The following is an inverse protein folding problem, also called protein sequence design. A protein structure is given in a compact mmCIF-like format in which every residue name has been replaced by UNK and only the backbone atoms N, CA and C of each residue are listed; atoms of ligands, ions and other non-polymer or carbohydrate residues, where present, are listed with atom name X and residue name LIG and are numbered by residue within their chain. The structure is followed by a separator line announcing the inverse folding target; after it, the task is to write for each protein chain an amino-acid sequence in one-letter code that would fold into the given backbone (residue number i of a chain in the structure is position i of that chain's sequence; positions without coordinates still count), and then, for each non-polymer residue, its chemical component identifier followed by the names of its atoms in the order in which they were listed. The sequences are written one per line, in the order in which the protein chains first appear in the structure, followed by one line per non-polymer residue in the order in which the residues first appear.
data_IF_872231717432
#
_entry.id   IF_872231717432
#
_cell.length_a   1.000
_cell.length_b   1.000
_cell.length_c   1.000
_cell.angle_alpha   90.00
_cell.angle_beta   90.00
_cell.angle_gamma   90.00
#
_symmetry.space_group_name_H-M   'P 1'
#
loop_
_entity.id
_entity.type
_entity.pdbx_description
1 polymer ?
#
# COMPACT_ATOMS: atom_id res chain seq x y z
N UNK A 1 -28.43 6.16 -9.06
CA UNK A 1 -27.79 7.41 -8.71
C UNK A 1 -26.28 7.35 -8.46
N UNK A 2 -25.53 8.36 -9.16
CA UNK A 2 -23.95 8.34 -8.80
C UNK A 2 -23.62 9.57 -7.99
N UNK A 3 -22.65 9.31 -7.27
CA UNK A 3 -22.14 10.48 -6.58
C UNK A 3 -20.69 11.08 -6.15
N UNK A 4 -20.41 11.97 -7.27
CA UNK A 4 -18.87 12.44 -6.65
C UNK A 4 -19.12 13.04 -5.35
N UNK A 5 -18.00 12.65 -4.64
CA UNK A 5 -18.01 12.76 -2.45
C UNK A 5 -17.06 13.41 -2.71
N UNK A 6 -15.29 13.19 -2.73
CA UNK A 6 -14.12 13.86 -2.07
C UNK A 6 -13.52 14.42 -3.60
N UNK A 7 -13.03 15.44 -3.51
CA UNK A 7 -12.03 16.35 -4.60
C UNK A 7 -10.54 16.62 -4.02
N UNK A 8 -9.72 16.10 -4.81
CA UNK A 8 -7.85 16.66 -4.77
C UNK A 8 -7.55 17.51 -5.82
N UNK A 9 -7.00 18.48 -6.01
CA UNK A 9 -6.31 18.84 -7.15
C UNK A 9 -4.83 18.02 -6.63
N UNK A 10 -4.48 18.22 -8.51
CA UNK A 10 -3.21 18.19 -8.57
C UNK A 10 -2.36 19.28 -8.77
N UNK A 11 -1.38 19.64 -7.85
CA UNK A 11 -0.80 20.95 -7.58
C UNK A 11 0.57 20.51 -8.20
N UNK A 12 0.93 19.68 -8.56
CA UNK A 12 2.19 19.48 -9.83
C UNK A 12 2.61 20.14 -10.35
N UNK A 13 3.64 20.55 -10.43
CA UNK A 13 4.14 22.48 -11.04
C UNK A 13 4.00 21.79 -12.54
N UNK A 14 3.46 22.73 -13.13
CA UNK A 14 3.50 22.58 -14.65
C UNK A 14 2.69 22.48 -15.74
N UNK A 15 1.84 20.93 -14.92
CA UNK A 15 0.33 20.80 -15.75
C UNK A 15 -0.69 21.12 -15.94
N UNK A 16 -1.54 20.67 -16.80
CA UNK A 16 -2.98 21.50 -17.00
C UNK A 16 -3.63 21.22 -16.06
N UNK A 17 -4.39 21.92 -15.37
CA UNK A 17 -5.68 21.68 -14.03
C UNK A 17 -6.14 20.65 -14.23
N UNK A 18 -5.84 19.36 -13.40
CA UNK A 18 -6.55 18.34 -12.80
C UNK A 18 -7.05 17.89 -11.51
N UNK A 19 -8.05 17.11 -11.17
CA UNK A 19 -8.53 17.24 -9.92
C UNK A 19 -8.44 15.82 -9.79
N UNK A 20 -8.30 15.16 -8.61
CA UNK A 20 -8.75 13.52 -8.36
C UNK A 20 -10.22 13.34 -7.58
N UNK A 21 -10.85 12.81 -7.93
CA UNK A 21 -12.37 12.86 -7.88
C UNK A 21 -12.74 11.72 -7.13
N UNK A 22 -13.53 10.75 -6.06
CA UNK A 22 -13.88 9.69 -5.28
C UNK A 22 -15.29 9.75 -5.78
N UNK A 23 -15.99 8.67 -6.64
CA UNK A 23 -17.22 8.47 -6.53
C UNK A 23 -17.78 7.15 -6.21
N UNK A 24 -18.91 7.39 -5.65
CA UNK A 24 -20.00 6.26 -5.30
C UNK A 24 -20.72 5.92 -6.68
N UNK A 25 -20.54 4.73 -7.03
CA UNK A 25 -20.94 3.77 -7.94
C UNK A 25 -22.55 3.32 -7.43
N UNK A 26 -23.83 2.42 -7.98
CA UNK A 26 -24.96 2.68 -6.87
C UNK A 26 -24.96 1.26 -6.39
N UNK A 27 -24.51 -0.26 -6.87
CA UNK A 27 -24.41 -1.31 -6.03
C UNK A 27 -22.80 -2.22 -6.38
N UNK A 28 -22.18 -1.46 -7.22
CA UNK A 28 -21.07 -2.02 -7.61
C UNK A 28 -20.09 -0.63 -8.47
N UNK A 29 -19.04 -0.24 -8.61
CA UNK A 29 -18.26 0.59 -9.69
C UNK A 29 -18.39 1.79 -9.17
N UNK A 30 -17.48 1.75 -7.50
CA UNK A 30 -17.61 3.77 -6.70
C UNK A 30 -15.80 3.55 -8.19
N UNK A 31 -15.83 4.23 -7.80
CA UNK A 31 -14.32 4.84 -8.99
C UNK A 31 -13.29 6.04 -8.07
N UNK A 32 -12.28 6.18 -8.37
CA UNK A 32 -11.32 7.49 -8.92
C UNK A 32 -11.22 7.86 -9.77
N UNK A 33 -11.80 8.61 -10.39
CA UNK A 33 -11.40 9.98 -11.40
C UNK A 33 -10.70 10.64 -11.75
N UNK A 34 -9.42 10.93 -12.77
CA UNK A 34 -8.99 11.88 -12.93
C UNK A 34 -9.53 12.90 -13.81
N UNK A 35 -10.04 13.68 -13.15
CA UNK A 35 -10.93 14.90 -14.16
C UNK A 35 -10.09 15.78 -14.56
N UNK A 36 -10.37 16.57 -15.84
CA UNK A 36 -10.17 17.43 -16.66
C UNK A 36 -10.87 18.68 -17.30
N UNK A 37 -10.54 19.61 -17.27
CA UNK A 37 -11.87 20.88 -17.91
C UNK A 37 -12.63 19.82 -19.28
N UNK A 38 -13.73 19.45 -19.37
CA UNK A 38 -14.61 19.08 -20.52
C UNK A 38 -14.32 17.44 -20.30
N UNK A 39 -14.13 17.02 -19.90
CA UNK A 39 -14.22 15.25 -19.36
C UNK A 39 -15.58 15.19 -19.15
N UNK A 40 -15.69 14.06 -20.04
CA UNK A 40 -17.44 12.90 -19.72
C UNK A 40 -16.93 11.56 -19.36
N UNK A 41 -16.95 11.48 -17.88
CA UNK A 41 -17.16 10.36 -17.34
C UNK A 41 -18.12 9.40 -17.37
N UNK A 42 -19.15 9.31 -17.99
CA UNK A 42 -19.74 8.23 -19.05
C UNK A 42 -21.21 7.99 -18.29
N UNK A 43 -21.46 8.26 -16.72
CA UNK A 43 -22.82 8.23 -16.24
C UNK A 43 -23.70 9.30 -16.64
N UNK A 44 -24.70 8.54 -17.06
CA UNK A 44 -25.64 7.35 -16.55
C UNK A 44 -25.61 6.00 -17.78
N UNK A 45 -24.80 6.64 -18.45
CA UNK A 45 -24.74 5.48 -19.85
C UNK A 45 -23.54 4.53 -19.46
N UNK A 46 -22.93 4.91 -19.03
CA UNK A 46 -21.17 3.86 -19.31
C UNK A 46 -21.34 4.09 -17.37
N UNK A 47 -20.41 3.22 -16.81
CA UNK A 47 -19.47 2.24 -15.78
C UNK A 47 -18.72 1.83 -15.46
N UNK A 48 -17.54 2.58 -14.90
CA UNK A 48 -16.16 1.74 -15.03
C UNK A 48 -15.27 1.86 -15.99
N UNK A 49 -14.50 1.15 -16.38
CA UNK A 49 -13.48 1.36 -17.81
C UNK A 49 -14.06 0.81 -18.87
N UNK A 50 -15.06 2.03 -19.55
CA UNK A 50 -15.61 0.86 -21.04
C UNK A 50 -14.90 1.19 -22.02
N UNK A 51 -13.71 1.96 -22.23
CA UNK A 51 -12.68 2.30 -23.39
C UNK A 51 -14.27 2.76 -24.32
N UNK A 52 -14.58 3.64 -24.73
CA UNK A 52 -15.83 4.21 -25.36
C UNK A 52 -15.13 6.10 -25.90
N UNK A 53 -15.12 5.70 -27.44
CA UNK A 53 -14.84 7.38 -27.45
C UNK A 53 -16.16 8.30 -27.20
N UNK A 54 -15.05 9.77 -26.51
CA UNK A 54 -15.79 10.94 -25.77
C UNK A 54 -16.07 10.62 -24.54
N UNK A 55 -15.81 9.53 -23.88
CA UNK A 55 -15.36 9.54 -22.66
C UNK A 55 -14.18 9.00 -22.04
N UNK A 56 -13.94 9.38 -20.45
CA UNK A 56 -12.94 9.13 -19.61
C UNK A 56 -13.14 8.13 -18.78
N UNK A 57 -12.50 6.93 -19.05
CA UNK A 57 -12.18 5.66 -18.20
C UNK A 57 -11.74 6.26 -16.36
N UNK A 58 -12.28 5.39 -15.58
CA UNK A 58 -11.91 5.85 -14.46
C UNK A 58 -10.30 5.19 -14.06
N UNK A 59 -9.66 5.94 -13.46
CA UNK A 59 -8.38 5.30 -13.23
C UNK A 59 -8.28 4.59 -11.83
N UNK A 60 -9.51 4.15 -11.45
CA UNK A 60 -9.64 2.98 -10.93
C UNK A 60 -11.31 2.50 -10.39
N UNK A 61 -11.33 1.42 -10.47
CA UNK A 61 -12.97 1.19 -9.82
C UNK A 61 -12.75 -0.06 -9.02
N UNK A 62 -13.43 0.19 -7.80
CA UNK A 62 -14.10 -0.79 -6.75
C UNK A 62 -15.12 -1.76 -7.45
N UNK A 63 -14.84 -3.00 -7.03
CA UNK A 63 -16.00 -4.43 -7.50
C UNK A 63 -17.14 -4.29 -6.98
N UNK A 64 -16.91 -4.14 -5.43
CA UNK A 64 -17.83 -3.86 -4.06
C UNK A 64 -17.63 -2.28 -4.04
N UNK A 65 -18.73 -2.15 -3.66
CA UNK A 65 -19.40 -0.62 -2.60
C UNK A 65 -18.59 -0.51 -1.47
N UNK A 66 -17.65 0.30 -1.56
CA UNK A 66 -16.83 0.22 -0.67
C UNK A 66 -16.85 1.82 0.01
N UNK A 67 -18.29 2.86 -0.72
CA UNK A 67 -18.07 4.28 -0.84
C UNK A 67 -17.50 5.02 -0.23
N UNK A 68 -16.70 5.30 -1.67
CA UNK A 68 -15.23 5.90 -0.97
C UNK A 68 -15.79 7.55 -0.74
N UNK A 69 -14.91 8.35 0.20
CA UNK A 69 -15.27 9.64 0.78
C UNK A 69 -14.18 10.25 0.45
N UNK A 70 -13.56 11.23 1.61
CA UNK A 70 -12.31 12.27 1.18
C UNK A 70 -11.35 11.31 0.29
N UNK A 71 -10.84 12.41 -0.43
CA UNK A 71 -9.65 11.80 -1.47
C UNK A 71 -8.59 12.97 -0.86
N UNK A 72 -7.47 12.69 -0.86
CA UNK A 72 -6.35 13.35 -0.80
C UNK A 72 -5.09 13.15 -1.88
N UNK A 73 -4.47 14.55 -2.31
CA UNK A 73 -3.45 14.00 -2.91
C UNK A 73 -2.06 14.58 -1.45
N UNK A 74 -1.13 13.51 -1.30
CA UNK A 74 -0.56 13.57 -0.17
C UNK A 74 0.84 14.14 -0.26
N UNK A 75 1.25 15.44 -0.05
CA UNK A 75 2.69 16.66 -0.35
C UNK A 75 3.14 16.46 1.21
N UNK A 76 2.82 15.71 1.87
CA UNK A 76 3.57 16.26 3.37
C UNK A 76 4.87 14.77 3.54
N UNK A 77 5.35 15.52 4.85
CA UNK A 77 6.43 14.50 5.44
C UNK A 77 6.39 13.80 6.11
N UNK A 78 5.09 13.76 7.05
CA UNK A 78 5.23 12.73 8.03
C UNK A 78 4.79 11.12 7.97
N UNK A 79 4.61 11.01 6.53
CA UNK A 79 5.13 9.29 6.30
C UNK A 79 6.09 9.50 5.52
N UNK A 80 6.44 7.90 4.89
CA UNK A 80 7.23 7.75 4.71
C UNK A 80 7.90 8.27 2.96
N UNK A 81 8.80 8.88 2.61
CA UNK A 81 8.92 9.44 1.34
C UNK A 81 8.35 9.59 0.31
N UNK A 82 8.09 8.10 -0.13
CA UNK A 82 7.15 6.95 -0.89
C UNK A 82 5.89 7.42 -1.28
N UNK A 83 5.39 7.66 0.15
CA UNK A 83 3.88 8.07 0.28
C UNK A 83 3.77 9.00 -0.47
N UNK A 84 4.59 10.78 -0.69
CA UNK A 84 4.39 11.64 -1.53
C UNK A 84 3.99 11.45 -2.81
N UNK A 85 2.92 12.47 -3.15
CA UNK A 85 2.11 12.07 -4.63
C UNK A 85 1.35 10.94 -4.54
N UNK A 86 0.88 10.06 -3.57
CA UNK A 86 -0.09 9.21 -3.63
C UNK A 86 -1.52 9.66 -3.40
N UNK A 87 -2.16 9.23 -3.87
CA UNK A 87 -4.19 8.90 -3.31
C UNK A 87 -4.09 8.77 -1.55
N UNK A 88 -4.95 9.14 -0.93
CA UNK A 88 -5.20 8.86 0.48
C UNK A 88 -6.73 8.98 -0.05
N UNK A 89 -7.57 7.61 0.37
CA UNK A 89 -9.00 7.91 0.26
C UNK A 89 -10.07 7.15 1.46
N UNK A 90 -10.43 7.95 2.20
CA UNK A 90 -11.56 6.77 3.22
C UNK A 90 -12.85 6.03 2.46
N UNK A 91 -12.72 5.14 3.52
CA UNK A 91 -14.23 4.25 3.25
C UNK A 91 -15.14 4.20 4.52
N UNK A 92 -16.27 4.62 3.61
CA UNK A 92 -17.40 4.70 4.65
C UNK A 92 -18.23 3.31 4.57
N UNK A 93 -17.85 2.25 3.28
CA UNK A 93 -18.59 0.84 3.78
C UNK A 93 -16.79 -0.13 3.85
N UNK A 94 -16.79 -0.45 4.73
CA UNK A 94 -16.26 -1.98 5.70
C UNK A 94 -16.34 -2.83 6.05
N UNK A 95 -15.98 -4.22 5.60
CA UNK A 95 -16.06 -5.11 6.16
C UNK A 95 -15.95 -5.35 8.22
N UNK A 96 -17.45 -6.07 8.60
CA UNK A 96 -16.77 -5.81 10.01
C UNK A 96 -17.03 -3.75 10.59
N UNK A 97 -17.11 -3.14 9.91
CA UNK A 97 -17.34 -2.00 10.51
C UNK A 97 -15.63 -1.48 11.02
N UNK A 98 -14.62 -2.20 10.26
CA UNK A 98 -13.23 -1.74 10.18
C UNK A 98 -12.69 -0.44 9.70
N UNK A 99 -12.56 0.36 10.66
CA UNK A 99 -12.27 1.59 9.71
C UNK A 99 -11.19 1.69 8.59
N UNK A 100 -11.54 1.92 7.19
CA UNK A 100 -10.28 1.95 5.76
C UNK A 100 -9.87 2.72 5.67
N UNK A 101 -8.93 3.36 5.24
CA UNK A 101 -8.44 4.19 4.37
C UNK A 101 -7.39 3.66 3.31
N UNK A 102 -7.62 4.03 2.22
CA UNK A 102 -6.64 3.26 1.39
C UNK A 102 -6.08 4.28 0.71
N UNK A 103 -4.47 3.56 0.38
CA UNK A 103 -3.64 4.49 -0.30
C UNK A 103 -3.42 3.88 -1.78
N UNK A 104 -3.61 4.49 -2.92
CA UNK A 104 -3.11 3.91 -4.09
C UNK A 104 -1.91 5.48 -4.97
N UNK A 105 -0.75 4.22 -4.98
CA UNK A 105 0.34 4.24 -5.65
C UNK A 105 0.17 5.09 -7.34
N UNK A 106 0.32 5.95 -7.78
CA UNK A 106 0.22 6.67 -8.74
C UNK A 106 1.20 6.37 -9.84
N UNK A 107 1.30 6.21 -11.24
CA UNK A 107 2.55 6.78 -12.32
C UNK A 107 3.28 8.39 -11.80
N UNK A 108 4.28 8.03 -12.35
CA UNK A 108 5.11 9.16 -12.26
C UNK A 108 4.32 10.65 -13.25
N UNK A 109 3.33 10.46 -14.19
CA UNK A 109 2.67 11.45 -14.55
C UNK A 109 1.55 11.25 -13.85
N UNK A 110 0.87 10.81 -12.81
CA UNK A 110 -0.01 10.70 -12.27
C UNK A 110 -1.13 10.80 -12.73
N UNK A 111 -1.55 9.90 -14.32
CA UNK A 111 -2.71 9.21 -14.65
C UNK A 111 -3.02 7.95 -14.03
N UNK A 112 -2.53 6.91 -13.72
CA UNK A 112 -2.44 5.78 -13.61
C UNK A 112 -2.79 5.52 -12.12
N UNK A 113 -3.25 4.40 -11.60
CA UNK A 113 -3.10 4.01 -10.28
C UNK A 113 -2.18 2.95 -10.84
N UNK A 114 -1.23 2.28 -9.93
CA UNK A 114 -0.07 0.95 -10.32
C UNK A 114 -0.28 0.18 -8.94
N UNK A 115 -0.56 0.56 -8.24
CA UNK A 115 -0.77 0.01 -6.77
C UNK A 115 -1.94 0.40 -5.68
N UNK A 116 -2.38 -0.62 -4.94
CA UNK A 116 -3.47 -0.13 -4.17
C UNK A 116 -3.15 -0.70 -2.84
N UNK A 117 -3.20 -0.20 -1.97
CA UNK A 117 -2.49 -0.97 -0.24
C UNK A 117 -3.26 -0.30 0.91
N UNK A 118 -3.45 -0.91 2.11
CA UNK A 118 -3.96 -0.28 2.73
C UNK A 118 -3.23 0.76 3.65
N UNK A 119 -3.67 1.56 3.86
CA UNK A 119 -3.29 3.29 4.89
C UNK A 119 -3.43 3.16 6.29
N UNK A 120 -5.06 2.78 6.75
CA UNK A 120 -5.06 2.49 7.64
C UNK A 120 -6.21 1.21 7.76
N UNK A 121 -6.02 0.41 8.36
CA UNK A 121 -6.93 -0.18 9.15
C UNK A 121 -7.09 -0.59 10.36
N UNK A 122 -8.54 -0.09 10.77
CA UNK A 122 -8.41 -0.17 12.86
C UNK A 122 -9.94 -0.23 13.33
N UNK A 123 -9.68 -0.70 14.16
CA UNK A 123 -11.16 -1.00 15.13
C UNK A 123 -11.40 0.15 16.05
N UNK A 124 -12.21 0.84 16.16
CA UNK A 124 -12.55 2.34 16.78
C UNK A 124 -13.85 1.86 17.79
N UNK A 125 -14.26 0.55 17.71
CA UNK A 125 -15.39 0.34 18.69
C UNK A 125 -16.71 1.15 18.66
N UNK A 126 -17.54 1.48 17.87
CA UNK A 126 -18.79 2.72 17.86
C UNK A 126 -18.03 4.11 16.95
N UNK A 127 -17.07 4.45 16.87
CA UNK A 127 -16.44 5.48 15.68
C UNK A 127 -17.05 5.70 14.71
N UNK A 128 -17.66 4.43 14.09
CA UNK A 128 -18.95 4.70 12.64
C UNK A 128 -17.78 4.20 11.93
N UNK A 129 -18.01 5.34 10.40
CA UNK A 129 -17.61 4.61 9.28
C UNK A 129 -16.52 5.90 9.10
N UNK A 130 -15.42 6.25 7.90
CA UNK A 130 -14.66 7.12 7.31
C UNK A 130 -15.53 8.54 6.65
N UNK A 131 -15.56 9.35 7.17
CA UNK A 131 -16.22 10.63 6.28
C UNK A 131 -16.01 11.07 5.70
N UNK A 132 -14.35 11.65 6.27
CA UNK A 132 -13.33 12.22 5.28
C UNK A 132 -11.89 12.30 5.85
N UNK A 133 -11.29 12.67 4.61
CA UNK A 133 -9.32 12.30 4.93
C UNK A 133 -8.95 13.75 4.63
N UNK A 134 -8.22 14.57 5.37
CA UNK A 134 -7.66 15.42 4.66
C UNK A 134 -6.12 15.97 5.56
N UNK A 135 -5.28 16.32 4.44
CA UNK A 135 -4.09 16.32 4.72
C UNK A 135 -3.57 18.27 5.50
N UNK A 136 -3.36 17.53 7.07
CA UNK A 136 -2.92 19.65 7.67
C UNK A 136 -2.08 19.87 7.45
N UNK A 137 -1.36 20.86 7.48
CA UNK A 137 -0.32 21.82 7.36
C UNK A 137 1.09 20.96 8.23
N UNK A 138 0.71 20.39 9.00
CA UNK A 138 1.70 19.81 9.95
C UNK A 138 2.10 18.45 9.41
N UNK A 139 1.74 17.70 8.04
CA UNK A 139 2.06 17.16 6.89
C UNK A 139 1.26 15.53 7.64
N UNK A 140 0.18 15.55 8.62
CA UNK A 140 -0.47 14.40 8.72
C UNK A 140 -1.52 14.50 7.93
N UNK A 141 -2.14 13.17 7.84
CA UNK A 141 -3.44 12.85 7.67
C UNK A 141 -4.32 12.71 8.07
N UNK A 142 -5.47 13.26 9.15
CA UNK A 142 -6.35 13.41 9.70
C UNK A 142 -7.41 12.79 8.67
N UNK A 143 -8.47 12.44 9.59
CA UNK A 143 -9.66 11.80 9.04
C UNK A 143 -10.56 11.90 10.17
N UNK A 144 -12.31 12.03 9.72
CA UNK A 144 -13.13 12.09 10.49
C UNK A 144 -14.14 10.73 10.42
N UNK A 145 -15.27 10.64 11.54
CA UNK A 145 -15.69 10.03 11.93
C UNK A 145 -17.14 10.58 12.40
N UNK A 146 -18.11 9.53 12.58
CA UNK A 146 -19.47 10.30 13.61
C UNK A 146 -19.22 10.33 14.93
N UNK A 147 -17.74 10.00 15.13
CA UNK A 147 -17.36 10.46 16.71
C UNK A 147 -16.58 11.24 17.12
N UNK A 148 -15.89 11.76 16.29
CA UNK A 148 -15.02 12.61 16.41
C UNK A 148 -13.72 12.77 14.72
N UNK A 149 -12.83 13.54 15.17
CA UNK A 149 -11.64 13.57 14.07
C UNK A 149 -10.41 13.11 15.01
N UNK A 150 -9.52 12.51 14.30
CA UNK A 150 -8.53 11.66 14.26
C UNK A 150 -7.17 12.17 13.56
N UNK A 151 -6.11 12.12 14.01
CA UNK A 151 -5.14 11.83 13.56
C UNK A 151 -4.55 10.59 12.84
N UNK A 152 -3.49 10.61 11.63
CA UNK A 152 -2.97 9.45 11.75
C UNK A 152 -1.27 9.40 12.02
N UNK A 153 -1.07 8.42 13.28
CA UNK A 153 0.65 9.07 13.22
C UNK A 153 0.99 7.53 12.46
N UNK A 154 2.01 7.59 11.48
CA UNK A 154 2.83 6.62 11.39
C UNK A 154 4.35 6.45 11.79
N UNK A 155 4.88 5.31 12.02
CA UNK A 155 5.65 5.51 13.16
C UNK A 155 5.47 6.15 14.21
N UNK A 156 5.17 5.92 15.32
CA UNK A 156 4.93 6.35 16.84
C UNK A 156 6.46 6.84 17.21
N UNK A 157 7.10 6.11 16.96
CA UNK A 157 8.31 6.49 17.76
C UNK A 157 8.49 5.77 19.08
N UNK A 158 9.82 5.19 19.36
CA UNK A 158 9.79 4.09 20.38
C UNK A 158 8.92 4.85 22.00
N UNK A 159 7.63 4.68 21.59
CA UNK A 159 6.55 5.62 22.97
C UNK A 159 6.68 5.03 24.40
N UNK A 160 6.89 3.57 24.27
CA UNK A 160 7.22 2.65 25.24
C UNK A 160 8.66 1.70 26.09
N UNK A 161 9.55 3.03 25.55
CA UNK A 161 10.83 2.59 25.32
C UNK A 161 11.22 1.39 25.49
N UNK A 162 10.82 0.81 24.41
CA UNK A 162 11.16 -1.19 23.95
C UNK A 162 12.42 -1.29 23.11
N UNK A 163 12.60 -0.10 22.45
CA UNK A 163 13.81 -0.03 20.99
C UNK A 163 13.23 0.33 20.28
N UNK A 164 11.78 -0.37 19.38
CA UNK A 164 10.88 -0.57 18.46
C UNK A 164 9.86 0.26 17.91
N UNK A 165 9.51 0.68 16.67
CA UNK A 165 9.02 1.34 16.48
C UNK A 165 7.80 0.60 15.72
N UNK A 166 6.31 0.44 16.61
CA UNK A 166 5.65 -0.81 16.44
C UNK A 166 3.96 -0.15 16.64
N UNK A 167 3.14 -1.24 16.32
CA UNK A 167 1.55 -0.95 16.53
C UNK A 167 1.23 -0.98 18.07
N UNK A 168 2.15 -1.02 19.27
CA UNK A 168 2.20 -1.35 20.19
C UNK A 168 2.99 0.41 21.45
N UNK A 169 3.35 0.83 20.37
CA UNK A 169 4.20 2.28 20.91
C UNK A 169 2.77 2.88 21.95
N UNK A 170 1.82 2.97 21.06
CA UNK A 170 1.11 3.77 21.40
C UNK A 170 0.18 3.80 23.20
N UNK A 171 0.25 2.32 23.27
CA UNK A 171 -0.05 2.01 25.15
C UNK A 171 1.18 1.49 25.54
N UNK A 172 1.01 1.93 27.23
CA UNK A 172 2.30 1.36 27.84
C UNK A 172 2.91 0.49 28.01
N UNK A 173 4.36 0.62 28.30
CA UNK A 173 5.25 -0.79 28.36
C UNK A 173 4.49 -2.34 28.44
N UNK A 174 4.21 -3.18 28.02
CA UNK A 174 4.04 -4.26 27.83
C UNK A 174 5.08 -4.90 27.37
N UNK A 175 6.17 -4.92 28.44
CA UNK A 175 7.30 -5.45 28.24
C UNK A 175 7.21 -6.45 27.75
N UNK A 176 7.68 -6.83 26.15
CA UNK A 176 7.54 -8.32 25.83
C UNK A 176 8.97 -8.69 26.38
N UNK A 177 9.16 -10.44 25.72
CA UNK A 177 9.95 -11.22 26.22
C UNK A 177 11.34 -10.78 25.75
N UNK A 178 12.62 -10.71 25.91
CA UNK A 178 13.86 -10.45 25.60
C UNK A 178 14.58 -12.24 25.31
N UNK A 179 14.36 -13.34 24.63
CA UNK A 179 14.65 -13.87 24.88
C UNK A 179 16.38 -14.51 24.91
N UNK A 180 16.98 -13.87 24.15
CA UNK A 180 18.40 -13.67 24.11
C UNK A 180 19.33 -13.03 24.41
N UNK A 181 18.65 -11.44 25.08
CA UNK A 181 19.67 -10.66 25.98
C UNK A 181 20.45 -9.27 25.31
N UNK A 182 19.54 -8.94 23.78
CA UNK A 182 20.21 -8.44 22.85
C UNK A 182 19.74 -6.80 22.86
N UNK A 183 18.58 -6.91 23.72
CA UNK A 183 17.49 -5.48 24.17
C UNK A 183 16.52 -5.11 23.47
N UNK A 184 16.53 -6.17 22.12
CA UNK A 184 15.36 -6.41 21.70
C UNK A 184 14.11 -7.59 22.06
N UNK A 185 13.06 -7.09 22.19
CA UNK A 185 12.21 -8.16 22.44
C UNK A 185 11.35 -9.07 21.36
N UNK A 186 10.75 -10.11 21.50
CA UNK A 186 10.18 -11.09 20.67
C UNK A 186 9.25 -10.00 19.72
N UNK A 187 8.52 -8.79 20.20
CA UNK A 187 7.64 -8.02 18.75
C UNK A 187 8.25 -7.49 17.85
N UNK A 188 9.89 -7.38 17.72
CA UNK A 188 10.54 -6.83 16.98
C UNK A 188 11.78 -7.27 16.35
N UNK A 189 11.81 -8.09 17.73
CA UNK A 189 13.32 -9.20 16.97
C UNK A 189 12.69 -9.99 16.21
N UNK A 190 12.95 -10.56 14.80
CA UNK A 190 12.62 -11.39 14.10
C UNK A 190 13.63 -13.03 14.49
N UNK A 191 13.99 -13.08 15.04
CA UNK A 191 14.99 -14.52 15.33
C UNK A 191 15.39 -14.23 16.98
N UNK A 192 14.27 -14.09 17.97
CA UNK A 192 14.45 -14.02 19.47
C UNK A 192 14.47 -14.91 20.43
N UNK A 193 16.02 -15.80 19.48
CA UNK A 193 16.89 -16.75 20.14
C UNK A 193 18.20 -16.95 19.59
N UNK A 194 18.44 -15.47 18.69
CA UNK A 194 19.75 -15.13 18.36
C UNK A 194 20.05 -13.62 18.17
N UNK A 195 21.10 -12.97 19.20
CA UNK A 195 21.22 -12.08 19.69
C UNK A 195 21.99 -11.55 18.17
N UNK A 196 22.26 -11.87 17.18
CA UNK A 196 22.78 -11.22 16.07
C UNK A 196 21.48 -10.94 15.02
N UNK A 197 20.27 -11.30 15.31
CA UNK A 197 18.93 -10.89 14.35
C UNK A 197 18.37 -9.76 15.46
N UNK A 198 18.74 -8.87 14.63
CA UNK A 198 17.44 -7.31 15.57
C UNK A 198 17.63 -6.32 14.84
N UNK A 199 16.65 -5.35 15.15
CA UNK A 199 16.68 -4.25 14.23
C UNK A 199 17.94 -3.29 14.29
N UNK A 200 18.49 -2.92 13.39
CA UNK A 200 19.58 -2.54 13.04
C UNK A 200 20.91 -3.24 12.45
N UNK A 201 20.77 -4.40 13.01
CA UNK A 201 21.81 -5.24 12.90
C UNK A 201 22.80 -4.85 11.40
N UNK A 202 23.80 -5.55 11.53
CA UNK A 202 24.49 -5.14 9.93
C UNK A 202 24.14 -6.89 9.60
N UNK A 203 23.19 -6.41 8.05
CA UNK A 203 23.01 -7.55 7.16
C UNK A 203 24.19 -8.05 6.61
N UNK A 204 24.38 -9.61 6.99
CA UNK A 204 25.47 -10.24 6.17
C UNK A 204 24.80 -10.97 4.84
N UNK A 205 24.81 -10.13 3.69
CA UNK A 205 24.51 -10.98 2.34
C UNK A 205 24.71 -12.33 2.16
N UNK A 206 23.57 -12.84 2.05
CA UNK A 206 24.33 -14.26 1.13
C UNK A 206 24.24 -15.58 2.42
N UNK A 207 23.69 -15.20 3.93
CA UNK A 207 23.90 -16.34 4.91
C UNK A 207 22.73 -17.27 5.11
N UNK A 208 21.72 -16.52 4.57
CA UNK A 208 19.78 -16.53 4.41
C UNK A 208 19.20 -16.40 6.32
N UNK A 209 20.14 -15.44 6.72
CA UNK A 209 19.78 -14.61 7.55
C UNK A 209 19.08 -13.57 8.00
N UNK A 210 18.49 -13.11 8.03
CA UNK A 210 17.82 -11.73 8.22
C UNK A 210 18.65 -10.85 9.44
N UNK A 211 19.26 -9.89 9.51
CA UNK A 211 20.21 -9.72 10.81
C UNK A 211 19.36 -8.69 11.33
N UNK A 212 19.14 -7.78 10.05
CA UNK A 212 18.19 -6.49 10.55
C UNK A 212 17.19 -6.60 10.98
N UNK A 213 16.43 -7.44 10.54
CA UNK A 213 15.13 -8.04 10.26
C UNK A 213 13.78 -7.01 9.34
N UNK A 214 15.06 -6.65 8.42
CA UNK A 214 14.24 -5.76 7.33
C UNK A 214 14.20 -6.84 6.07
N UNK A 215 12.98 -6.80 5.69
CA UNK A 215 12.89 -7.27 4.16
C UNK A 215 13.32 -7.42 3.58
N UNK A 216 13.24 -5.94 3.04
CA UNK A 216 13.78 -4.91 1.81
C UNK A 216 15.56 -5.02 1.96
N UNK A 217 16.29 -5.61 3.36
CA UNK A 217 17.52 -5.49 2.75
C UNK A 217 17.93 -6.89 2.71
N UNK A 218 18.09 -7.89 1.20
CA UNK A 218 18.20 -9.35 0.97
C UNK A 218 19.18 -10.38 1.46
N UNK A 219 18.66 -10.96 2.47
CA UNK A 219 19.43 -12.20 3.00
C UNK A 219 20.06 -12.94 1.89
N UNK A 220 19.18 -12.99 1.43
CA UNK A 220 19.77 -13.81 -0.33
C UNK A 220 20.33 -12.64 -1.37
N UNK A 221 21.72 -14.02 -1.68
CA UNK A 221 21.92 -13.30 -3.09
C UNK A 221 20.92 -13.43 -4.49
N UNK A 222 19.86 -12.62 -4.60
CA UNK A 222 19.27 -12.83 -5.75
C UNK A 222 19.92 -12.20 -6.95
N UNK A 223 20.46 -13.19 -7.82
CA UNK A 223 21.18 -12.83 -9.03
C UNK A 223 20.03 -12.60 -10.10
N UNK A 224 19.29 -11.43 -10.28
CA UNK A 224 18.75 -11.69 -11.30
C UNK A 224 19.32 -11.04 -12.31
N UNK A 225 19.09 -12.05 -13.51
CA UNK A 225 19.53 -12.35 -14.85
C UNK A 225 18.52 -11.27 -15.54
N UNK A 226 19.53 -9.89 -15.66
CA UNK A 226 18.77 -8.74 -16.73
C UNK A 226 19.40 -9.73 -18.09
N UNK A 227 17.95 -10.26 -18.53
CA UNK A 227 18.11 -11.34 -20.27
C UNK A 227 18.33 -9.54 -20.94
N UNK A 228 19.37 -9.05 -21.08
CA UNK A 228 20.12 -8.48 -22.04
C UNK A 228 19.47 -9.03 -23.86
N UNK A 229 18.55 -8.64 -24.53
CA UNK A 229 18.45 -9.60 -26.11
C UNK A 229 19.46 -8.70 -26.74
N UNK A 230 19.75 -9.98 -27.30
CA UNK A 230 20.15 -10.14 -28.53
C UNK A 230 21.15 -11.56 -29.00
N UNK A 231 20.15 -12.45 -29.52
CA UNK A 231 20.34 -13.98 -30.57
C UNK A 231 21.31 -14.06 -30.12
N UNK A 232 20.84 -15.89 -29.17
CA UNK A 232 21.27 -17.19 -29.19
C UNK A 232 20.36 -18.07 -28.81
N UNK A 233 20.42 -19.32 -29.36
CA UNK A 233 19.48 -20.29 -29.31
C UNK A 233 18.93 -20.81 -27.68
N UNK A 234 17.33 -20.96 -27.60
CA UNK A 234 16.99 -20.59 -26.84
C UNK A 234 17.37 -22.41 -26.13
N UNK A 235 17.52 -23.04 -24.77
CA UNK A 235 17.82 -23.95 -24.34
C UNK A 235 17.14 -24.11 -22.60
N UNK A 236 15.26 -24.45 -22.49
CA UNK A 236 15.31 -24.94 -21.71
C UNK A 236 15.52 -25.91 -20.90
N UNK A 237 16.36 -25.58 -19.49
CA UNK A 237 16.61 -26.92 -18.65
C UNK A 237 15.73 -26.32 -17.35
N UNK A 238 14.73 -26.92 -17.40
CA UNK A 238 14.21 -26.56 -15.70
C UNK A 238 14.33 -27.97 -14.89
N UNK A 239 15.15 -26.81 -13.80
CA UNK A 239 15.30 -28.01 -12.77
C UNK A 239 14.66 -27.89 -11.47
N UNK A 240 13.77 -28.60 -11.27
CA UNK A 240 13.01 -28.39 -9.53
C UNK A 240 13.58 -29.80 -8.30
N UNK A 241 14.13 -29.02 -7.90
CA UNK A 241 14.39 -29.81 -6.78
C UNK A 241 13.37 -29.64 -5.10
N UNK A 242 12.24 -30.70 -5.11
CA UNK A 242 11.72 -30.86 -4.32
C UNK A 242 11.76 -31.49 -2.91
N UNK A 243 11.81 -31.56 -1.60
CA UNK A 243 12.44 -32.14 -1.02
C UNK A 243 11.12 -33.54 -0.95
N UNK A 244 11.86 -34.84 -1.82
CA UNK A 244 12.04 -36.08 -1.27
C UNK A 244 12.17 -37.10 -2.57
N UNK A 245 13.45 -37.40 -2.42
CA UNK A 245 14.00 -37.69 -3.40
C UNK A 245 13.48 -39.02 -4.37
N UNK A 246 13.31 -38.54 -5.96
CA UNK A 246 13.68 -39.24 -7.11
C UNK A 246 13.62 -39.13 -8.46
N UNK A 247 14.90 -38.96 -9.43
CA UNK A 247 14.68 -38.50 -10.44
C UNK A 247 14.22 -39.25 -11.56
N UNK A 248 13.65 -38.36 -12.18
CA UNK A 248 13.13 -38.97 -13.09
C UNK A 248 12.79 -37.74 -14.74
N UNK A 249 14.26 -38.64 -15.38
CA UNK A 249 14.27 -37.53 -16.81
C UNK A 249 13.56 -38.48 -18.15
N UNK A 250 12.81 -37.57 -18.80
CA UNK A 250 12.56 -37.99 -20.17
C UNK A 250 12.63 -37.01 -21.38
N UNK A 251 13.55 -37.59 -22.45
CA UNK A 251 13.97 -36.90 -23.45
C UNK A 251 12.87 -37.65 -24.87
N UNK A 252 12.52 -36.61 -25.78
CA UNK A 252 11.99 -36.63 -26.63
C UNK A 252 12.61 -35.63 -27.98
N UNK A 253 13.07 -36.15 -28.94
CA UNK A 253 13.85 -35.51 -29.80
C UNK A 253 12.69 -35.45 -30.91
N UNK A 254 12.26 -33.96 -31.41
CA UNK A 254 11.82 -33.59 -32.66
C UNK A 254 12.51 -32.83 -33.84
N UNK A 255 12.68 -33.72 -35.03
CA UNK A 255 14.34 -33.15 -35.59
C UNK A 255 13.83 -31.42 -36.12
#
# INVERSE_FOLDING_TARGET
HRNGFGIAPDLTAGGAPRVYVSENGPKWGDEINLVRAGDNAGWPRYLGPVNVAGFVDPIHTWLSTVGPTGVVRYRGEAYPAEYRGNLIVGHFNAPLKVLTIERFELDAPGERVTRSSNFLQAYLGGAGFVIDVAEAPDGFVYFTTGAGIYRIVYGHGDRDADGCVDVLDPYPAVASVDGDGDGYGADCDCDDANPGAHPGAVEIVGNSVDEDCDPSTPAMISCSMVAGGRGAPSWDLALWMLPLGTLVAMRRRRG
#
